data_IF_444875590371
#
_entry.id   IF_444875590371
#
_cell.length_a   1.000
_cell.length_b   1.000
_cell.length_c   1.000
_cell.angle_alpha   90.00
_cell.angle_beta   90.00
_cell.angle_gamma   90.00
#
_symmetry.space_group_name_H-M   'P 1'
#
loop_
_entity.id
_entity.type
_entity.pdbx_description
1 polymer ?
#
# COMPACT_ATOMS: atom_id res chain seq x y z
N UNK A 1 14.36 20.72 -2.34
CA UNK A 1 13.80 19.25 -2.42
C UNK A 1 12.33 20.36 -1.82
N UNK A 2 12.91 20.41 0.12
CA UNK A 2 11.79 21.00 0.96
C UNK A 2 10.94 22.14 0.03
N UNK A 3 11.82 23.42 -0.04
CA UNK A 3 11.17 24.16 -0.74
C UNK A 3 10.30 24.01 -1.65
N UNK A 4 10.48 23.81 -2.53
CA UNK A 4 9.95 23.16 -3.81
C UNK A 4 8.81 22.32 -3.43
N UNK A 5 8.65 21.42 -2.55
CA UNK A 5 7.28 20.34 -2.12
C UNK A 5 6.27 21.53 -1.59
N UNK A 6 6.87 22.69 -0.97
CA UNK A 6 5.89 23.31 -0.42
C UNK A 6 5.46 24.47 -1.50
N UNK A 7 6.05 24.85 -2.35
CA UNK A 7 5.25 25.14 -3.25
C UNK A 7 4.33 24.68 -4.37
N UNK A 8 3.71 23.78 -3.61
CA UNK A 8 2.97 22.77 -4.79
C UNK A 8 1.98 22.22 -3.59
N UNK A 9 2.13 21.88 -2.61
CA UNK A 9 0.94 21.84 -1.28
C UNK A 9 0.96 22.66 0.07
N UNK A 10 -0.22 22.75 0.44
CA UNK A 10 0.00 23.63 1.63
C UNK A 10 0.01 22.54 3.02
N UNK A 11 -0.43 21.24 2.94
CA UNK A 11 -0.16 20.44 3.66
C UNK A 11 1.28 19.78 4.08
N UNK A 12 1.99 20.26 4.35
CA UNK A 12 3.60 19.66 4.72
C UNK A 12 4.02 19.43 6.18
N UNK A 13 3.89 18.55 6.56
CA UNK A 13 4.56 18.10 8.03
C UNK A 13 5.85 17.75 7.77
N UNK A 14 6.72 18.68 8.10
CA UNK A 14 8.38 17.83 8.77
C UNK A 14 8.73 17.39 9.38
N UNK A 15 9.22 16.04 9.57
CA UNK A 15 9.49 15.11 10.44
C UNK A 15 11.15 14.88 10.64
N UNK A 16 11.61 14.14 11.44
CA UNK A 16 12.76 13.64 11.59
C UNK A 16 12.99 12.38 11.94
N UNK A 17 12.12 11.09 11.91
CA UNK A 17 11.02 10.19 12.69
C UNK A 17 12.13 8.82 12.50
N UNK A 18 12.64 8.73 11.45
CA UNK A 18 12.99 7.91 10.30
C UNK A 18 11.86 7.00 9.68
N UNK A 19 12.43 5.73 9.53
CA UNK A 19 11.17 4.98 7.85
C UNK A 19 9.79 4.46 9.09
N UNK A 20 9.79 3.31 9.93
CA UNK A 20 8.74 3.18 10.80
C UNK A 20 8.09 4.36 11.53
N UNK A 21 8.73 5.27 11.91
CA UNK A 21 7.82 6.02 12.98
C UNK A 21 7.10 7.17 12.08
N UNK A 22 7.78 7.72 10.83
CA UNK A 22 7.02 8.80 9.61
C UNK A 22 6.36 8.02 9.10
N UNK A 23 5.99 6.38 8.88
CA UNK A 23 4.97 5.77 8.74
C UNK A 23 3.71 6.00 9.59
N UNK A 24 4.49 5.08 11.38
CA UNK A 24 2.92 5.81 12.31
C UNK A 24 2.93 7.18 12.33
N UNK A 25 3.58 7.56 11.97
CA UNK A 25 3.23 9.53 12.27
C UNK A 25 1.58 9.57 11.31
N UNK A 26 1.64 9.18 9.86
CA UNK A 26 1.12 8.80 8.51
C UNK A 26 -0.47 8.80 9.48
N UNK A 27 0.06 7.38 9.64
CA UNK A 27 -1.08 6.49 10.57
C UNK A 27 -2.16 7.04 11.25
N UNK A 28 -1.39 7.32 12.36
CA UNK A 28 -2.40 8.38 13.29
C UNK A 28 -2.86 9.84 13.19
N UNK A 29 -2.32 10.60 12.12
CA UNK A 29 -2.82 11.57 10.92
C UNK A 29 -3.67 11.44 10.60
N UNK A 30 -4.07 10.13 9.71
CA UNK A 30 -5.05 9.78 9.32
C UNK A 30 -6.00 9.24 10.41
N UNK A 31 -6.01 8.30 11.27
CA UNK A 31 -7.20 8.11 12.36
C UNK A 31 -7.47 9.61 12.69
N UNK A 32 -6.54 10.48 13.26
CA UNK A 32 -7.31 11.62 13.94
C UNK A 32 -7.61 12.59 12.95
N UNK A 33 -7.60 12.86 11.68
CA UNK A 33 -8.42 14.38 10.76
C UNK A 33 -9.26 13.53 9.51
N UNK A 34 -9.56 12.24 9.51
CA UNK A 34 -10.41 11.63 8.82
C UNK A 34 -11.48 10.86 9.57
N UNK A 35 -12.79 10.86 8.80
CA UNK A 35 -13.47 9.81 9.57
C UNK A 35 -13.84 8.77 8.87
N UNK A 36 -13.76 7.53 9.74
CA UNK A 36 -13.46 5.82 9.58
C UNK A 36 -14.21 5.45 7.84
N UNK A 37 -14.90 5.59 7.60
CA UNK A 37 -15.24 5.98 6.04
C UNK A 37 -13.83 6.81 4.84
N UNK A 38 -13.75 7.29 5.20
CA UNK A 38 -13.06 8.05 4.40
C UNK A 38 -11.68 6.74 3.92
N UNK A 39 -10.93 6.75 2.54
CA UNK A 39 -9.63 6.15 2.16
C UNK A 39 -8.62 7.36 2.37
N UNK A 40 -7.62 6.52 2.36
CA UNK A 40 -6.13 7.27 2.50
C UNK A 40 -5.46 6.16 1.67
N UNK A 41 -4.44 7.22 0.78
CA UNK A 41 -3.75 6.30 -0.07
C UNK A 41 -2.01 6.62 0.54
N UNK A 42 -1.14 5.78 1.14
CA UNK A 42 0.40 5.38 1.86
C UNK A 42 1.11 5.61 0.47
N UNK A 43 2.00 6.83 0.06
CA UNK A 43 2.64 6.77 -1.16
C UNK A 43 4.49 7.13 -0.52
N UNK A 44 5.19 6.47 -0.72
CA UNK A 44 6.43 6.67 -0.64
C UNK A 44 7.34 7.73 -1.92
N UNK A 45 7.82 8.45 -1.73
CA UNK A 45 8.23 9.60 -2.65
C UNK A 45 8.99 8.87 -3.80
N UNK A 46 9.55 7.59 -4.57
CA UNK A 46 9.96 7.39 -5.29
C UNK A 46 9.37 5.82 -6.07
N UNK A 47 7.82 5.97 -5.68
CA UNK A 47 6.77 5.54 -6.60
C UNK A 47 6.37 6.11 -7.83
N UNK A 48 6.41 5.90 -8.82
CA UNK A 48 6.06 6.14 -10.29
C UNK A 48 4.61 5.84 -10.40
N UNK A 49 3.73 6.70 -10.80
CA UNK A 49 1.82 6.38 -11.09
C UNK A 49 1.94 6.33 -12.50
N UNK A 50 0.70 5.34 -13.21
CA UNK A 50 0.42 5.56 -13.82
C UNK A 50 -1.03 7.41 -13.72
N UNK A 51 -1.66 7.40 -15.32
CA UNK A 51 -2.79 8.01 -14.91
C UNK A 51 -3.94 7.40 -14.17
N UNK A 52 -5.00 8.30 -13.51
CA UNK A 52 -6.70 7.33 -12.96
C UNK A 52 -6.39 6.88 -11.97
N UNK A 53 -5.07 7.08 -11.44
CA UNK A 53 -5.28 6.32 -9.86
C UNK A 53 -6.00 6.16 -8.75
N UNK A 54 -7.49 7.36 -8.77
CA UNK A 54 -8.42 7.13 -7.99
C UNK A 54 -9.48 5.53 -8.40
N UNK A 55 -9.36 6.05 -9.92
CA UNK A 55 -10.37 4.79 -10.64
C UNK A 55 -9.98 3.31 -10.09
N UNK A 56 -8.72 3.12 -10.36
CA UNK A 56 -8.16 1.85 -10.47
C UNK A 56 -8.52 1.59 -8.84
N UNK A 57 -8.31 2.61 -7.33
CA UNK A 57 -8.39 2.51 -6.08
C UNK A 57 -9.43 2.16 -5.88
N UNK A 58 -10.36 2.91 -6.55
CA UNK A 58 -12.31 2.65 -6.36
C UNK A 58 -12.46 0.76 -6.52
N UNK A 59 -12.28 0.51 -8.08
CA UNK A 59 -12.29 -0.33 -8.77
C UNK A 59 -11.64 -1.47 -7.59
N UNK A 60 -10.33 -1.77 -6.86
CA UNK A 60 -9.49 -2.55 -6.01
C UNK A 60 -10.92 -3.19 -5.01
N UNK A 61 -11.11 -1.57 -4.52
CA UNK A 61 -11.95 -1.50 -3.47
C UNK A 61 -13.94 -2.35 -3.66
N UNK A 62 -14.06 -2.05 -4.53
CA UNK A 62 -15.08 -2.81 -5.13
C UNK A 62 -14.96 -4.65 -4.96
N UNK A 63 -14.13 -4.98 -5.33
CA UNK A 63 -13.84 -6.53 -5.23
C UNK A 63 -13.70 -6.78 -3.81
N UNK A 64 -14.08 -6.40 -3.03
CA UNK A 64 -14.34 -6.84 -1.60
C UNK A 64 -12.88 -6.03 -0.57
N UNK A 65 -12.03 -6.06 -1.26
CA UNK A 65 -10.33 -5.76 -0.79
C UNK A 65 -10.61 -5.03 0.72
N UNK A 66 -9.81 -4.65 1.64
CA UNK A 66 -9.46 -4.01 2.78
C UNK A 66 -8.44 -3.05 2.40
N UNK A 67 -7.80 -3.79 1.93
CA UNK A 67 -6.30 -2.86 1.34
C UNK A 67 -5.94 -3.24 -0.08
N UNK A 68 -5.61 -1.80 -0.75
CA UNK A 68 -5.95 -2.19 -2.05
C UNK A 68 -4.10 -1.08 -2.52
N UNK A 69 -3.27 -2.03 -3.32
CA UNK A 69 -1.65 -1.96 -3.70
C UNK A 69 -1.96 -1.44 -5.06
N UNK A 70 -1.87 -0.59 -6.04
CA UNK A 70 -1.60 -0.10 -7.43
C UNK A 70 0.01 -1.26 -8.07
N UNK A 71 1.03 -1.13 -6.94
CA UNK A 71 1.85 -1.84 -7.13
C UNK A 71 1.79 -3.24 -7.13
N UNK A 72 2.28 -3.77 -8.49
CA UNK A 72 2.58 -5.07 -8.70
C UNK A 72 4.29 -5.52 -8.55
N UNK A 73 4.40 -6.06 -7.24
CA UNK A 73 5.63 -6.53 -6.87
C UNK A 73 6.21 -7.65 -7.34
N UNK A 74 7.63 -7.41 -8.18
CA UNK A 74 8.35 -8.47 -9.10
C UNK A 74 8.56 -9.20 -8.31
N UNK A 75 8.44 -9.50 -6.99
CA UNK A 75 9.10 -10.86 -6.40
C UNK A 75 7.72 -11.72 -6.21
N UNK A 76 6.41 -11.23 -6.42
CA UNK A 76 5.14 -12.61 -6.77
C UNK A 76 5.65 -13.15 -7.54
N UNK A 77 6.61 -13.02 -8.82
CA UNK A 77 6.61 -13.46 -10.41
C UNK A 77 8.14 -14.87 -9.77
N UNK A 78 8.65 -14.23 -8.39
CA UNK A 78 10.18 -15.53 -8.60
C UNK A 78 9.55 -16.59 -7.30
N UNK A 79 9.51 -17.74 -8.20
CA UNK A 79 9.01 -19.03 -7.93
C UNK A 79 10.30 -19.51 -7.03
N UNK A 80 10.94 -19.05 -6.51
CA UNK A 80 12.60 -19.77 -5.53
C UNK A 80 11.99 -18.55 -4.15
N UNK A 81 11.18 -17.54 -3.70
CA UNK A 81 11.16 -16.85 -3.01
C UNK A 81 9.55 -17.40 -2.58
N UNK A 82 8.37 -17.90 -3.62
CA UNK A 82 7.54 -18.37 -3.58
C UNK A 82 6.85 -19.14 -4.18
N UNK A 83 7.57 -20.64 -3.58
CA UNK A 83 7.47 -21.61 -4.69
C UNK A 83 6.13 -22.14 -4.70
N UNK A 84 5.19 -21.71 -3.84
CA UNK A 84 3.62 -22.49 -3.20
C UNK A 84 2.52 -21.23 -3.16
N UNK A 85 2.98 -20.01 -4.10
CA UNK A 85 1.73 -18.81 -3.64
C UNK A 85 0.56 -19.31 -4.95
N UNK A 86 -0.24 -18.96 -4.13
CA UNK A 86 -0.98 -18.95 -4.46
C UNK A 86 -2.46 -17.91 -4.26
N UNK A 87 -2.66 -17.42 -5.75
CA UNK A 87 -3.75 -16.04 -5.33
C UNK A 87 -5.14 -16.36 -6.04
N UNK A 88 -5.49 -15.88 -5.44
CA UNK A 88 -7.17 -15.27 -6.14
C UNK A 88 -7.36 -14.01 -7.01
N UNK A 89 -7.91 -14.72 -8.13
CA UNK A 89 -8.36 -13.64 -9.27
C UNK A 89 -9.44 -13.23 -9.09
N UNK A 90 -9.62 -11.72 -8.98
CA UNK A 90 -10.77 -10.65 -9.07
C UNK A 90 -11.02 -10.31 -9.91
N UNK A 91 -12.21 -9.78 -10.73
CA UNK A 91 -12.34 -9.02 -12.13
C UNK A 91 -12.89 -8.09 -11.37
N UNK A 92 -12.25 -6.73 -11.88
CA UNK A 92 -12.60 -4.96 -11.35
C UNK A 92 -13.25 -5.04 -13.04
N UNK A 93 -13.81 -3.72 -12.82
CA UNK A 93 -14.22 -2.90 -14.13
C UNK A 93 -13.37 -2.19 -14.57
N UNK A 94 -12.05 -2.31 -14.02
CA UNK A 94 -11.47 -1.81 -14.95
C UNK A 94 -10.09 -2.27 -15.28
N UNK A 95 -9.63 -3.49 -13.49
CA UNK A 95 -8.31 -4.43 -14.21
C UNK A 95 -8.66 -6.04 -13.44
N UNK A 96 -7.96 -6.28 -13.56
CA UNK A 96 -7.48 -7.68 -13.02
C UNK A 96 -7.07 -7.36 -11.26
N UNK A 97 -7.44 -7.96 -10.36
CA UNK A 97 -6.76 -7.81 -9.03
C UNK A 97 -6.49 -9.38 -8.84
N UNK A 98 -5.24 -9.61 -7.85
CA UNK A 98 -5.06 -10.55 -7.14
C UNK A 98 -4.98 -10.25 -5.97
N UNK A 99 -5.11 -11.50 -5.16
CA UNK A 99 -4.70 -11.68 -3.72
C UNK A 99 -3.18 -11.89 -3.36
N UNK A 100 -2.69 -10.68 -2.95
CA UNK A 100 -1.04 -11.00 -2.39
C UNK A 100 -0.56 -11.29 -0.91
N UNK A 101 -0.15 -11.88 -0.39
CA UNK A 101 0.76 -12.15 1.10
C UNK A 101 0.94 -10.71 1.59
N UNK A 102 1.74 -9.71 0.79
CA UNK A 102 2.56 -8.49 1.13
C UNK A 102 2.37 -7.43 0.01
N UNK A 103 2.42 -6.20 0.31
CA UNK A 103 3.23 -5.31 -0.77
C UNK A 103 4.23 -4.78 0.30
N UNK A 104 4.76 -3.77 -0.49
CA UNK A 104 5.24 -2.66 0.27
C UNK A 104 4.80 -1.59 0.72
N UNK A 105 4.84 -0.23 1.87
CA UNK A 105 4.34 0.77 2.37
C UNK A 105 3.53 1.71 1.11
N UNK A 106 3.47 1.51 0.39
CA UNK A 106 2.30 1.93 -0.88
C UNK A 106 1.51 1.18 -0.77
N UNK A 107 0.05 1.59 -0.09
CA UNK A 107 -1.23 0.84 -0.52
C UNK A 107 -2.09 1.97 0.09
N UNK A 108 -4.02 2.02 -0.58
CA UNK A 108 -4.59 2.15 -0.06
C UNK A 108 -5.46 1.94 1.23
N UNK A 109 -6.25 2.18 1.62
CA UNK A 109 -7.57 1.55 3.28
C UNK A 109 -8.04 2.40 3.72
N UNK A 110 -9.39 1.83 4.18
CA UNK A 110 -10.07 2.71 5.01
C UNK A 110 -9.45 3.28 6.27
N UNK A 111 -9.80 4.65 7.02
CA UNK A 111 -9.44 5.07 8.31
C UNK A 111 -10.02 3.78 9.25
N UNK A 112 -11.30 3.12 9.34
CA UNK A 112 -11.73 2.39 9.68
C UNK A 112 -10.78 0.83 9.90
N UNK A 113 -10.11 0.75 8.79
CA UNK A 113 -8.96 -0.63 9.42
C UNK A 113 -7.84 -0.47 9.60
N UNK A 114 -7.49 0.89 9.48
CA UNK A 114 -6.12 1.53 10.49
C UNK A 114 -6.38 1.08 11.96
N UNK A 115 -8.07 1.81 12.24
CA UNK A 115 -8.13 1.44 13.38
C UNK A 115 -8.13 0.43 13.83
N UNK A 116 -8.72 -0.83 13.46
CA UNK A 116 -9.33 -2.09 13.66
C UNK A 116 -7.84 -2.49 13.90
N UNK A 117 -7.06 -2.42 13.08
CA UNK A 117 -5.33 -3.09 12.91
C UNK A 117 -4.57 -2.04 13.71
N UNK A 118 -4.90 -1.70 14.29
CA UNK A 118 -3.51 -0.54 15.09
C UNK A 118 -2.23 -0.99 15.93
N UNK A 119 -3.04 -2.04 16.25
CA UNK A 119 -2.15 -3.26 17.35
C UNK A 119 -0.87 -3.77 16.46
N UNK A 120 -1.17 -4.18 15.50
CA UNK A 120 -0.32 -5.02 13.74
C UNK A 120 1.03 -4.10 13.74
N UNK A 121 0.03 -2.59 13.25
CA UNK A 121 0.41 -1.85 12.34
C UNK A 121 1.72 -1.03 13.48
N UNK A 122 1.09 -1.05 14.58
CA UNK A 122 2.42 -0.59 15.78
C UNK A 122 3.40 -1.97 15.69
N UNK A 123 3.04 -3.22 16.31
CA UNK A 123 4.10 -4.17 16.17
C UNK A 123 4.99 -4.11 14.73
N UNK A 124 4.03 -4.10 13.99
CA UNK A 124 5.11 -4.34 12.55
C UNK A 124 5.97 -3.01 12.21
N UNK A 125 6.31 -2.21 12.89
CA UNK A 125 6.85 -0.71 13.14
C UNK A 125 7.68 -0.68 14.84
N UNK A 126 7.89 -2.11 15.37
CA UNK A 126 8.62 -2.48 15.71
C UNK A 126 10.56 -1.85 15.84
N UNK A 127 10.63 -2.20 14.55
CA UNK A 127 11.86 -1.86 14.15
C UNK A 127 12.18 -0.88 13.66
N UNK A 128 13.35 -0.14 12.76
CA UNK A 128 14.02 1.15 12.10
C UNK A 128 12.96 1.04 10.59
N UNK A 129 12.95 -0.24 9.85
CA UNK A 129 12.53 -0.29 9.09
C UNK A 129 11.30 -1.29 9.20
N UNK A 130 9.79 -0.95 9.01
CA UNK A 130 8.64 -1.89 8.81
C UNK A 130 8.83 -3.01 8.58
N UNK A 131 8.11 -3.85 9.17
CA UNK A 131 7.82 -5.32 8.14
C UNK A 131 6.53 -5.69 7.79
N UNK A 132 6.59 -4.82 6.57
CA UNK A 132 5.68 -5.09 5.60
C UNK A 132 4.89 -6.82 5.61
N UNK A 133 5.58 -7.23 5.37
CA UNK A 133 4.83 -8.90 5.35
C UNK A 133 4.84 -9.22 6.63
N UNK A 134 4.99 -8.57 7.80
CA UNK A 134 5.16 -9.71 9.12
C UNK A 134 3.26 -8.49 9.21
N UNK A 135 3.03 -7.64 8.90
CA UNK A 135 1.77 -6.91 9.28
C UNK A 135 0.54 -7.18 8.04
N UNK A 136 0.72 -7.37 7.00
CA UNK A 136 0.10 -8.16 6.02
C UNK A 136 -0.45 -9.80 6.51
N UNK A 137 0.31 -10.63 6.29
CA UNK A 137 0.52 -11.72 7.25
C UNK A 137 -0.70 -11.91 8.49
N UNK A 138 -0.68 -11.21 9.27
CA UNK A 138 -1.08 -10.63 10.60
C UNK A 138 -2.83 -10.06 10.10
N UNK A 139 -3.02 -9.36 9.54
CA UNK A 139 -3.72 -8.79 8.64
C UNK A 139 -4.57 -9.80 8.52
N UNK A 140 -4.21 -10.39 7.21
CA UNK A 140 -4.89 -11.24 6.61
C UNK A 140 -5.05 -12.38 7.22
N UNK A 141 -4.77 -12.54 9.02
CA UNK A 141 -5.20 -13.86 10.15
C UNK A 141 -6.51 -13.50 10.48
N UNK A 142 -6.48 -11.93 10.36
CA UNK A 142 -7.67 -11.21 10.43
C UNK A 142 -8.88 -11.50 9.68
N UNK A 143 -8.81 -12.02 7.85
CA UNK A 143 -9.62 -11.94 7.24
C UNK A 143 -9.35 -10.78 5.96
N UNK A 144 -8.61 -9.78 6.56
CA UNK A 144 -8.21 -8.57 5.90
C UNK A 144 -7.73 -9.06 4.59
N UNK A 145 -8.36 -8.63 3.47
CA UNK A 145 -7.96 -8.81 1.90
C UNK A 145 -7.01 -7.64 1.47
N UNK A 146 -5.83 -8.14 1.20
CA UNK A 146 -4.49 -7.37 0.04
C UNK A 146 -5.06 -7.58 -1.31
N UNK A 147 -4.95 -6.87 -1.93
CA UNK A 147 -5.00 -6.93 -3.64
C UNK A 147 -3.65 -6.40 -4.48
N UNK A 148 -3.66 -6.55 -5.41
CA UNK A 148 -2.57 -5.87 -6.27
C UNK A 148 -3.31 -5.44 -7.51
N UNK A 149 -3.20 -4.73 -8.20
CA UNK A 149 -3.52 -4.28 -9.86
C UNK A 149 -2.86 -5.65 -10.22
N UNK A 150 -3.44 -5.70 -11.46
CA UNK A 150 -2.43 -6.76 -12.57
C UNK A 150 -3.38 -6.25 -14.46
N UNK A 151 -1.91 -5.66 -14.79
CA UNK A 151 -0.71 -5.26 -14.77
C UNK A 151 -0.97 -4.27 -13.93
N UNK A 152 0.17 -4.02 -13.08
CA UNK A 152 0.38 -2.81 -11.75
C UNK A 152 0.16 -1.41 -12.90
N UNK A 153 -0.17 -0.38 -11.49
CA UNK A 153 -0.34 0.96 -12.15
C UNK A 153 0.59 2.02 -11.10
N UNK A 154 1.09 1.17 -10.54
CA UNK A 154 2.34 2.22 -10.21
C UNK A 154 3.75 0.95 -10.02
N UNK A 155 4.95 1.75 -9.86
CA UNK A 155 6.37 1.13 -10.23
C UNK A 155 7.11 2.01 -9.38
N UNK A 156 8.21 1.07 -8.63
CA UNK A 156 9.03 1.62 -7.76
C UNK A 156 10.43 2.34 -8.20
N UNK A 157 10.56 3.25 -8.43
CA UNK A 157 11.87 3.60 -9.10
C UNK A 157 13.46 3.28 -9.11
N UNK A 158 13.47 1.87 -8.10
CA UNK A 158 15.01 0.94 -8.24
C UNK A 158 14.68 0.09 -9.16
N UNK A 159 15.31 0.06 -9.85
CA UNK A 159 16.07 -0.95 -10.86
C UNK A 159 15.32 -2.79 -10.39
N UNK A 160 15.89 -3.22 -9.62
CA UNK A 160 14.79 -4.40 -9.37
C UNK A 160 13.60 -4.98 -8.55
N UNK A 161 12.99 -3.68 -8.47
CA UNK A 161 11.93 -3.53 -7.90
C UNK A 161 10.89 -3.15 -8.94
N UNK A 162 11.06 -2.51 -10.44
CA UNK A 162 10.02 -2.36 -11.90
C UNK A 162 8.84 -3.37 -11.47
N UNK A 163 7.77 -2.81 -11.55
CA UNK A 163 6.54 -3.54 -11.84
C UNK A 163 6.87 -4.49 -12.69
N UNK A 164 6.28 -5.38 -13.34
CA UNK A 164 6.47 -6.58 -14.19
C UNK A 164 4.97 -6.11 -15.19
N UNK A 165 5.12 -6.47 -16.68
CA UNK A 165 4.16 -6.81 -17.12
C UNK A 165 4.01 -4.96 -17.86
N UNK A 166 4.69 -3.92 -17.44
CA UNK A 166 4.34 -2.27 -18.32
C UNK A 166 5.63 -2.24 -18.70
N UNK A 167 5.06 -2.19 -20.01
CA UNK A 167 6.30 -1.19 -20.89
C UNK A 167 6.57 0.48 -20.80
#
# INVERSE_FOLDING_TARGET
FVSEIKSIHDNIVETALGNSKSFLNCVEYAIQNFDESERVYFVENDYLHLSDVENYLNDGFSVGASFVTLYDHPDKYNISQYPTLQSKIFVGEHSHWRSVPSTCMTFATHVASLIKNKDILYESCCHEVPSDWYMFEKMQSRGELLVSCMPGRCTHLERDYLTPLVD
#
